data_IF_122331893792
#
_entry.id   IF_122331893792
#
_cell.length_a   1.000
_cell.length_b   1.000
_cell.length_c   1.000
_cell.angle_alpha   90.00
_cell.angle_beta   90.00
_cell.angle_gamma   90.00
#
_symmetry.space_group_name_H-M   'P 1'
#
loop_
_entity.id
_entity.type
_entity.pdbx_description
1 polymer ?
#
# COMPACT_ATOMS: atom_id res chain seq x y z
N UNK A 1 14.39 -11.99 -42.72
CA UNK A 1 12.94 -10.87 -42.86
C UNK A 1 11.88 -11.76 -42.45
N UNK A 2 11.19 -11.50 -40.94
CA UNK A 2 9.72 -11.94 -40.80
C UNK A 2 9.03 -11.89 -41.87
N UNK A 3 8.04 -12.54 -42.83
CA UNK A 3 7.06 -12.01 -43.86
C UNK A 3 6.11 -12.81 -42.55
N UNK A 4 5.24 -11.81 -42.36
CA UNK A 4 3.99 -11.66 -41.18
C UNK A 4 2.99 -11.55 -42.30
N UNK A 5 2.69 -12.58 -42.34
CA UNK A 5 1.22 -13.43 -43.52
C UNK A 5 -0.51 -12.58 -42.91
N UNK A 6 -1.01 -12.05 -43.44
CA UNK A 6 -2.26 -11.39 -43.49
C UNK A 6 -3.05 -12.27 -42.37
N UNK A 7 -2.88 -13.89 -42.35
CA UNK A 7 -3.64 -13.70 -40.82
C UNK A 7 -2.83 -13.91 -39.86
N UNK A 8 -1.49 -13.89 -39.60
CA UNK A 8 -0.51 -13.87 -38.27
C UNK A 8 -0.84 -12.30 -38.38
N UNK A 9 -0.96 -11.03 -38.58
CA UNK A 9 -1.65 -9.90 -38.61
C UNK A 9 -2.99 -9.95 -38.00
N UNK A 10 -3.99 -10.43 -38.73
CA UNK A 10 -5.41 -10.69 -37.55
C UNK A 10 -5.31 -11.36 -36.27
N UNK A 11 -4.27 -12.74 -36.23
CA UNK A 11 -4.37 -13.32 -35.35
C UNK A 11 -3.53 -12.35 -33.76
N UNK A 12 -2.67 -11.54 -34.35
CA UNK A 12 -1.62 -10.99 -32.89
C UNK A 12 -2.97 -9.40 -32.85
N UNK A 13 -3.66 -8.86 -33.70
CA UNK A 13 -4.91 -7.80 -33.91
C UNK A 13 -5.47 -8.53 -32.86
N UNK A 14 -6.08 -9.52 -32.99
CA UNK A 14 -7.33 -10.12 -32.23
C UNK A 14 -6.95 -10.45 -30.60
N UNK A 15 -5.57 -10.71 -30.58
CA UNK A 15 -4.78 -11.06 -29.24
C UNK A 15 -4.75 -9.66 -28.63
N UNK A 16 -4.17 -8.56 -29.00
CA UNK A 16 -4.04 -7.63 -28.19
C UNK A 16 -5.52 -6.64 -27.85
N UNK A 17 -6.30 -6.91 -28.92
CA UNK A 17 -7.93 -6.90 -28.78
C UNK A 17 -8.48 -7.53 -27.17
N UNK A 18 -8.34 -8.66 -27.48
CA UNK A 18 -8.62 -9.68 -26.23
C UNK A 18 -8.17 -9.07 -24.82
N UNK A 19 -6.48 -8.97 -25.20
CA UNK A 19 -5.91 -8.69 -23.59
C UNK A 19 -6.29 -6.84 -23.07
N UNK A 20 -6.46 -6.00 -24.57
CA UNK A 20 -6.83 -4.74 -23.69
C UNK A 20 -8.00 -4.52 -22.81
N UNK A 21 -8.86 -5.16 -23.66
CA UNK A 21 -10.83 -5.66 -23.65
C UNK A 21 -10.26 -6.46 -21.93
N UNK A 22 -10.02 -7.02 -21.58
CA UNK A 22 -9.76 -7.85 -20.51
C UNK A 22 -8.82 -7.19 -19.22
N UNK A 23 -7.82 -6.33 -20.14
CA UNK A 23 -6.71 -5.30 -19.29
C UNK A 23 -8.30 -4.30 -18.68
N UNK A 24 -8.77 -3.70 -19.25
CA UNK A 24 -9.90 -2.56 -19.00
C UNK A 24 -11.07 -2.72 -18.23
N UNK A 25 -11.58 -3.94 -18.44
CA UNK A 25 -12.74 -4.63 -17.58
C UNK A 25 -11.88 -4.51 -16.48
N UNK A 26 -10.85 -5.25 -16.12
CA UNK A 26 -10.31 -5.52 -14.75
C UNK A 26 -10.00 -3.92 -14.13
N UNK A 27 -9.57 -3.18 -14.87
CA UNK A 27 -9.14 -1.65 -14.31
C UNK A 27 -10.74 -0.82 -13.66
N UNK A 28 -11.42 -1.12 -14.56
CA UNK A 28 -12.75 -0.67 -14.29
C UNK A 28 -13.54 -1.37 -13.02
N UNK A 29 -13.10 -2.50 -12.89
CA UNK A 29 -13.71 -3.35 -11.49
C UNK A 29 -12.60 -3.17 -10.47
N UNK A 30 -12.00 -2.53 -10.24
CA UNK A 30 -10.73 -2.22 -9.35
C UNK A 30 -10.70 -0.66 -9.17
N UNK A 31 -11.28 -0.06 -9.93
CA UNK A 31 -11.74 1.20 -9.82
C UNK A 31 -12.82 1.79 -9.19
N UNK A 32 -14.17 0.50 -8.78
CA UNK A 32 -15.13 -0.11 -7.96
C UNK A 32 -15.48 -0.01 -6.97
N UNK A 33 -13.98 -0.90 -6.28
CA UNK A 33 -13.73 -1.12 -4.93
C UNK A 33 -13.68 0.30 -3.76
N UNK A 34 -14.92 0.65 -3.91
CA UNK A 34 -14.77 1.31 -3.09
C UNK A 34 -15.30 1.16 -1.70
N UNK A 35 -13.68 1.09 -1.01
CA UNK A 35 -13.42 0.13 0.46
C UNK A 35 -13.94 1.44 1.25
N UNK A 36 -15.10 1.12 1.99
CA UNK A 36 -15.61 1.64 3.11
C UNK A 36 -14.80 2.39 4.26
N UNK A 37 -14.34 3.69 4.34
CA UNK A 37 -13.13 4.44 4.84
C UNK A 37 -13.22 3.87 6.73
N UNK A 38 -14.37 3.99 7.01
CA UNK A 38 -14.84 3.35 7.95
C UNK A 38 -14.43 1.98 9.00
N UNK A 39 -14.17 1.56 8.13
CA UNK A 39 -13.73 0.06 7.98
C UNK A 39 -12.38 -0.32 7.71
N UNK A 40 -11.51 0.84 7.83
CA UNK A 40 -10.01 0.75 7.55
C UNK A 40 -9.38 1.11 8.86
N UNK A 41 -8.21 0.79 9.36
CA UNK A 41 -7.68 0.90 10.33
C UNK A 41 -5.70 0.97 9.94
N UNK A 42 -5.51 2.08 10.65
CA UNK A 42 -3.78 1.99 10.17
C UNK A 42 -3.08 1.18 11.34
N UNK A 43 -2.62 -0.16 10.94
CA UNK A 43 -1.42 -0.85 11.98
C UNK A 43 -0.59 -0.16 11.90
N UNK A 44 0.09 0.08 12.99
CA UNK A 44 1.52 1.26 13.21
C UNK A 44 2.42 -0.38 14.28
N UNK A 45 3.49 -0.64 13.34
CA UNK A 45 4.72 -1.72 14.40
C UNK A 45 5.70 -1.44 13.89
N UNK A 46 6.27 -1.53 15.36
CA UNK A 46 7.82 -1.00 15.78
C UNK A 46 8.47 -2.18 16.01
N UNK A 47 9.91 -2.52 15.63
CA UNK A 47 10.59 -3.54 15.67
C UNK A 47 10.14 -4.75 15.58
N UNK A 48 8.44 -5.47 14.96
CA UNK A 48 7.92 -6.22 15.06
C UNK A 48 6.79 -6.19 15.92
N UNK A 49 6.94 -5.13 16.80
CA UNK A 49 6.00 -5.38 18.28
C UNK A 49 4.70 -4.58 17.62
N UNK A 50 2.89 -4.61 17.74
CA UNK A 50 1.85 -3.90 17.36
C UNK A 50 2.42 -2.57 18.69
N UNK A 51 2.79 -1.01 18.10
CA UNK A 51 3.03 0.19 18.70
C UNK A 51 0.96 0.73 18.62
N UNK A 52 0.60 0.85 17.76
CA UNK A 52 -0.67 1.65 17.99
C UNK A 52 -1.36 0.87 16.28
N UNK A 53 -2.43 1.24 16.64
CA UNK A 53 -3.84 1.11 15.87
C UNK A 53 -4.78 2.38 15.65
N UNK A 54 -4.56 2.69 14.37
CA UNK A 54 -5.30 4.00 14.34
C UNK A 54 -6.49 4.03 13.45
N UNK A 55 -7.58 4.00 13.67
CA UNK A 55 -8.95 4.31 12.95
C UNK A 55 -8.34 5.56 11.87
N UNK A 56 -8.82 5.21 10.41
CA UNK A 56 -8.61 6.00 9.27
C UNK A 56 -10.18 6.84 9.70
N UNK A 57 -11.34 6.48 9.15
CA UNK A 57 -12.31 7.58 9.67
C UNK A 57 -12.43 8.20 10.72
N UNK A 58 -11.41 8.59 11.37
CA UNK A 58 -10.95 9.60 12.65
C UNK A 58 -10.82 10.94 12.60
N UNK A 59 -10.95 12.00 13.88
CA UNK A 59 -10.23 13.02 13.51
C UNK A 59 -8.87 13.34 13.22
N UNK A 60 -8.60 14.21 12.00
CA UNK A 60 -7.05 14.40 12.09
C UNK A 60 -5.94 14.28 13.03
N UNK A 61 -5.22 13.78 13.04
CA UNK A 61 -4.01 13.43 14.49
C UNK A 61 -2.92 12.72 13.66
N UNK A 62 -1.41 13.06 14.74
CA UNK A 62 -0.18 13.05 14.36
C UNK A 62 -0.02 11.81 15.41
N UNK A 63 0.90 10.95 14.85
CA UNK A 63 1.48 9.66 15.57
C UNK A 63 3.02 10.32 15.57
N UNK A 64 3.42 10.71 16.81
CA UNK A 64 5.22 10.52 17.26
C UNK A 64 5.12 9.20 17.75
N UNK A 65 6.94 9.30 16.67
CA UNK A 65 7.01 7.86 17.35
C UNK A 65 8.47 8.41 17.43
N UNK A 66 8.84 8.09 18.69
CA UNK A 66 10.40 8.24 19.48
C UNK A 66 10.94 6.98 20.02
N UNK A 67 11.45 6.32 19.61
CA UNK A 67 12.14 4.89 20.15
C UNK A 67 14.02 4.99 19.76
N UNK A 68 14.56 4.01 20.21
CA UNK A 68 15.92 4.06 20.53
C UNK A 68 16.46 3.83 18.73
N UNK A 69 15.54 3.66 17.74
CA UNK A 69 15.55 3.15 16.52
C UNK A 69 16.55 4.37 15.69
N UNK A 70 15.03 5.53 16.35
CA UNK A 70 15.17 6.99 15.55
C UNK A 70 13.49 7.18 15.96
N UNK A 71 13.78 8.35 15.40
CA UNK A 71 12.53 9.49 15.44
C UNK A 71 11.17 9.59 13.88
N UNK A 72 10.36 8.98 13.88
CA UNK A 72 9.18 9.14 12.90
C UNK A 72 7.98 9.79 13.31
N UNK A 73 7.32 10.42 12.64
CA UNK A 73 6.36 11.02 12.66
C UNK A 73 5.32 11.14 11.32
N UNK A 74 3.91 10.36 12.03
CA UNK A 74 2.65 10.15 10.97
C UNK A 74 1.36 10.69 11.11
N UNK A 75 0.84 11.52 9.94
CA UNK A 75 -0.03 12.17 9.98
C UNK A 75 -1.50 11.48 9.39
N UNK A 76 -2.58 11.11 10.31
CA UNK A 76 -3.61 10.93 9.91
C UNK A 76 -4.67 12.10 9.27
N UNK A 77 -5.29 11.97 8.16
CA UNK A 77 -5.87 12.91 7.56
C UNK A 77 -7.28 12.74 6.55
N UNK A 78 -7.58 13.06 5.45
CA UNK A 78 -8.72 12.72 4.71
C UNK A 78 -8.43 10.93 4.45
N UNK A 79 -8.77 10.19 5.92
CA UNK A 79 -9.18 8.54 5.57
C UNK A 79 -7.64 7.97 5.27
N UNK A 80 -6.69 8.45 5.42
CA UNK A 80 -5.35 8.01 4.96
C UNK A 80 -4.28 8.54 6.08
N UNK A 81 -3.34 8.15 5.62
CA UNK A 81 -1.94 8.01 7.07
C UNK A 81 -0.83 8.53 5.84
N UNK A 82 0.34 9.07 6.22
CA UNK A 82 1.31 9.96 5.54
C UNK A 82 2.52 9.90 6.51
N UNK A 83 3.59 9.42 6.28
CA UNK A 83 5.03 9.49 7.04
C UNK A 83 5.19 11.43 6.39
N UNK A 84 4.88 12.14 7.71
CA UNK A 84 5.86 13.78 7.27
C UNK A 84 7.05 14.03 7.93
N UNK A 85 7.31 13.09 8.61
CA UNK A 85 8.44 13.50 9.05
C UNK A 85 9.44 11.67 9.32
N UNK A 86 10.67 11.80 8.86
CA UNK A 86 11.74 10.29 9.45
C UNK A 86 13.06 11.25 9.80
N UNK A 87 13.47 10.71 10.49
CA UNK A 87 15.31 10.76 10.67
C UNK A 87 15.78 9.89 9.90
N UNK A 88 15.11 9.43 8.82
CA UNK A 88 15.90 7.87 8.34
C UNK A 88 17.03 8.77 7.16
N UNK A 89 17.87 8.32 6.86
CA UNK A 89 19.30 8.60 6.06
C UNK A 89 18.99 8.72 4.74
N UNK A 90 17.67 8.06 4.38
CA UNK A 90 17.36 7.95 2.69
C UNK A 90 15.98 8.31 2.44
N UNK A 91 14.95 8.86 3.86
CA UNK A 91 14.04 9.61 3.73
C UNK A 91 12.88 8.66 2.33
N UNK A 92 13.11 7.69 2.19
CA UNK A 92 12.41 6.73 1.61
C UNK A 92 10.67 7.20 2.07
N UNK A 93 10.47 6.72 3.03
CA UNK A 93 9.60 6.77 3.65
C UNK A 93 8.38 7.84 3.70
N UNK A 94 9.08 8.96 3.60
CA UNK A 94 8.57 9.74 3.19
C UNK A 94 8.00 9.92 2.00
N UNK A 95 8.97 9.59 1.03
CA UNK A 95 8.60 9.96 -0.48
C UNK A 95 7.67 8.85 -1.01
N UNK A 96 6.85 7.82 0.02
CA UNK A 96 5.89 6.45 0.03
C UNK A 96 4.84 7.58 -0.18
N UNK A 97 4.51 8.68 0.06
CA UNK A 97 3.00 9.72 0.01
C UNK A 97 2.23 9.18 0.98
N UNK A 98 0.76 9.59 0.97
CA UNK A 98 -0.26 9.45 1.30
C UNK A 98 -0.99 7.77 1.24
N UNK A 99 -1.01 7.14 1.82
CA UNK A 99 -1.97 5.95 1.73
C UNK A 99 -3.34 5.82 2.32
N UNK A 100 -3.93 4.76 1.72
CA UNK A 100 -5.39 5.26 2.11
C UNK A 100 -6.25 4.10 1.38
N UNK A 101 -5.70 2.98 1.18
CA UNK A 101 -6.55 1.86 0.59
C UNK A 101 -5.89 0.69 1.53
N UNK A 102 -6.46 -0.66 1.11
CA UNK A 102 -6.08 -1.54 2.36
C UNK A 102 -4.76 -2.45 1.11
N UNK A 103 -4.27 -2.82 2.25
CA UNK A 103 -2.39 -3.48 1.74
C UNK A 103 -1.65 -2.24 1.49
N UNK A 104 -1.75 -1.18 1.59
CA UNK A 104 -0.69 -0.11 0.97
C UNK A 104 0.23 -0.06 2.41
N UNK A 105 1.22 0.17 2.46
CA UNK A 105 2.36 0.24 3.25
C UNK A 105 3.33 1.65 3.36
N UNK A 106 3.71 1.78 4.34
CA UNK A 106 4.65 2.84 4.31
C UNK A 106 5.97 1.93 5.46
N UNK A 107 6.90 1.91 5.09
CA UNK A 107 8.41 1.28 5.56
C UNK A 107 9.37 2.00 5.80
N UNK A 108 10.09 2.30 7.18
CA UNK A 108 11.21 2.78 7.66
C UNK A 108 11.93 1.90 8.15
N UNK A 109 12.93 0.94 7.35
CA UNK A 109 13.64 0.29 7.63
C UNK A 109 14.74 0.38 8.66
N UNK A 110 15.51 1.63 8.89
CA UNK A 110 16.22 2.01 9.95
C UNK A 110 15.98 2.03 11.05
N UNK A 111 14.34 2.99 11.09
CA UNK A 111 14.21 3.12 12.37
C UNK A 111 13.16 1.63 12.99
N UNK A 112 13.06 0.62 11.87
CA UNK A 112 11.86 -0.29 12.16
C UNK A 112 10.53 -0.06 12.31
N UNK A 113 10.17 1.03 11.39
CA UNK A 113 8.76 1.13 11.38
C UNK A 113 8.25 0.59 10.32
N UNK A 114 7.15 -0.14 10.74
CA UNK A 114 5.86 -0.60 9.48
C UNK A 114 4.85 0.20 9.69
N UNK A 115 4.14 0.19 8.64
CA UNK A 115 2.53 0.28 8.94
C UNK A 115 2.11 0.78 7.40
N UNK A 116 0.47 -0.09 7.75
CA UNK A 116 -0.26 -1.03 6.71
C UNK A 116 -1.45 -0.67 7.05
N UNK A 117 -2.38 -0.53 6.10
CA UNK A 117 -4.25 -0.21 6.03
C UNK A 117 -4.48 -1.64 6.27
N UNK A 118 -5.08 -2.12 6.97
CA UNK A 118 -6.04 -3.48 7.25
C UNK A 118 -7.35 -2.49 7.61
N UNK A 119 -8.13 -3.89 7.03
CA UNK A 119 -9.50 -4.11 7.17
C UNK A 119 -10.40 -4.05 8.46
N UNK A 120 -11.41 -3.56 9.11
CA UNK A 120 -11.19 -4.02 10.53
C UNK A 120 -12.28 -5.31 10.64
N UNK A 121 -12.51 -5.92 9.17
CA UNK A 121 -13.50 -6.69 8.88
C UNK A 121 -13.35 -8.06 8.04
N UNK A 122 -12.25 -8.26 7.85
CA UNK A 122 -11.71 -9.58 7.06
C UNK A 122 -10.26 -9.93 6.60
N UNK A 123 -10.12 -10.98 7.33
CA UNK A 123 -8.93 -11.59 7.35
C UNK A 123 -7.66 -11.50 7.88
N UNK A 124 -6.99 -12.56 8.37
CA UNK A 124 -5.86 -12.80 8.32
C UNK A 124 -4.77 -12.56 7.21
N UNK A 125 -3.69 -11.15 7.14
CA UNK A 125 -2.78 -11.16 6.29
C UNK A 125 -2.74 -12.41 5.67
N UNK A 126 -2.92 -12.66 4.21
CA UNK A 126 -2.38 -13.72 3.80
C UNK A 126 -1.07 -14.28 3.98
N UNK A 127 -0.36 -14.77 4.27
CA UNK A 127 1.06 -15.33 4.68
C UNK A 127 1.41 -16.05 3.68
N UNK A 128 1.63 -15.83 2.36
CA UNK A 128 3.18 -16.83 1.62
C UNK A 128 3.82 -15.73 0.99
N UNK A 129 4.17 -14.31 1.38
CA UNK A 129 4.77 -13.26 0.68
C UNK A 129 5.96 -13.04 2.28
N UNK A 130 7.55 -13.77 1.82
CA UNK A 130 8.35 -13.06 3.04
C UNK A 130 8.60 -11.70 2.85
N UNK A 131 8.13 -10.64 3.40
CA UNK A 131 8.09 -9.40 3.20
C UNK A 131 8.83 -9.00 4.34
N UNK A 132 9.07 -9.29 5.45
CA UNK A 132 9.74 -8.98 6.59
C UNK A 132 10.89 -9.73 7.54
N UNK A 133 12.37 -9.87 6.78
CA UNK A 133 13.49 -10.50 7.51
C UNK A 133 13.60 -9.40 8.52
N UNK A 134 13.52 -9.41 9.58
CA UNK A 134 14.16 -9.05 11.25
C UNK A 134 14.75 -9.90 11.79
N UNK A 135 16.37 -9.75 11.59
CA UNK A 135 17.51 -9.90 12.36
C UNK A 135 17.76 -9.53 13.71
#
# INVERSE_FOLDING_TARGET
MLKLKRGDVLLMAFLVLVGSVWLLLRAAAENRQTFDPSALDAVITVDGKPYATVPLDGPEQTVDIRTEYGHNTLKVFNQGIQMVYADCPKKISMQMGFISRPGETIICVPNRVYVEIVSTGGGEPDDDGIDAYVR
#
